data_IF_078495981667
#
_entry.id   IF_078495981667
#
_cell.length_a   1.000
_cell.length_b   1.000
_cell.length_c   1.000
_cell.angle_alpha   90.00
_cell.angle_beta   90.00
_cell.angle_gamma   90.00
#
_symmetry.space_group_name_H-M   'P 1'
#
loop_
_entity.id
_entity.type
_entity.pdbx_description
1 polymer ?
#
# COMPACT_ATOMS: atom_id res chain seq x y z
N UNK A 1 13.96 17.48 -9.12
CA UNK A 1 12.67 16.48 -9.26
C UNK A 1 13.81 15.25 -10.05
N UNK A 2 13.16 14.24 -9.26
CA UNK A 2 13.70 13.01 -9.88
C UNK A 2 12.83 12.41 -10.67
N UNK A 3 12.77 12.82 -12.35
CA UNK A 3 11.95 12.18 -13.38
C UNK A 3 11.58 10.76 -12.92
N UNK A 4 10.46 10.51 -12.47
CA UNK A 4 9.62 8.70 -12.11
C UNK A 4 9.68 8.87 -13.59
N UNK A 5 11.16 8.32 -13.89
CA UNK A 5 10.97 7.10 -14.91
C UNK A 5 9.99 6.56 -15.50
N UNK A 6 9.75 6.49 -16.44
CA UNK A 6 8.09 5.88 -17.13
C UNK A 6 7.91 4.83 -16.02
N UNK A 7 6.83 4.38 -15.31
CA UNK A 7 6.64 3.39 -14.34
C UNK A 7 5.62 2.66 -15.50
N UNK A 8 6.57 1.47 -15.87
CA UNK A 8 6.28 0.57 -16.35
C UNK A 8 5.88 -0.44 -15.82
N UNK A 9 5.03 -0.33 -14.68
CA UNK A 9 4.61 -0.92 -13.23
C UNK A 9 3.48 -1.50 -13.54
N UNK A 10 2.69 -1.27 -14.53
CA UNK A 10 1.51 -1.30 -14.73
C UNK A 10 1.83 -2.49 -16.37
N UNK A 11 1.96 -3.43 -16.34
CA UNK A 11 2.34 -3.96 -17.26
C UNK A 11 0.76 -4.15 -17.89
N UNK A 12 0.46 -3.69 -19.28
CA UNK A 12 -0.32 -3.68 -19.82
C UNK A 12 0.07 -4.88 -20.61
N UNK A 13 -1.08 -5.04 -21.02
CA UNK A 13 -1.39 -7.09 -21.55
C UNK A 13 -0.66 -7.53 -22.67
N UNK A 14 0.97 -6.78 -22.59
CA UNK A 14 1.95 -6.39 -23.64
C UNK A 14 1.34 -5.83 -25.32
N UNK A 15 0.25 -5.60 -25.24
CA UNK A 15 -0.60 -5.28 -26.54
C UNK A 15 -0.95 -3.20 -26.66
N UNK A 16 -0.47 -2.77 -25.54
CA UNK A 16 0.07 -1.06 -25.40
C UNK A 16 -1.33 -1.09 -24.77
N UNK A 17 -1.89 -1.61 -24.44
CA UNK A 17 -3.24 -1.32 -23.37
C UNK A 17 -3.07 -1.18 -21.96
N UNK A 18 -3.32 0.30 -21.39
CA UNK A 18 -3.38 0.47 -20.13
C UNK A 18 -4.50 0.01 -19.29
N UNK A 19 -5.58 -0.14 -19.89
CA UNK A 19 -6.81 0.12 -19.21
C UNK A 19 -7.39 0.57 -17.74
N UNK A 20 -7.53 2.17 -18.07
CA UNK A 20 -7.34 2.93 -17.11
C UNK A 20 -8.79 2.97 -16.64
N UNK A 21 -10.13 2.34 -16.50
CA UNK A 21 -10.90 2.02 -15.79
C UNK A 21 -10.73 0.54 -14.89
N UNK A 22 -9.67 0.05 -15.05
CA UNK A 22 -9.60 -1.41 -14.95
C UNK A 22 -9.34 -0.79 -13.31
N UNK A 23 -10.38 -1.83 -12.36
CA UNK A 23 -9.46 -1.52 -10.60
C UNK A 23 -8.20 -2.20 -10.78
N UNK A 24 -7.09 -1.84 -10.03
CA UNK A 24 -5.69 -2.11 -9.05
C UNK A 24 -6.22 -3.32 -8.40
N UNK A 25 -5.27 -4.89 -8.92
CA UNK A 25 -5.12 -5.68 -7.93
C UNK A 25 -4.24 -5.73 -7.00
N UNK A 26 -4.19 -6.71 -5.76
CA UNK A 26 -3.62 -6.67 -4.79
C UNK A 26 -2.30 -6.61 -5.18
N UNK A 27 -2.03 -8.04 -6.33
CA UNK A 27 -0.83 -7.55 -6.68
C UNK A 27 -0.13 -6.61 -7.61
N UNK A 28 -0.65 -6.06 -8.15
CA UNK A 28 -0.44 -4.91 -9.11
C UNK A 28 0.18 -3.62 -8.19
N UNK A 29 -0.88 -3.55 -6.82
CA UNK A 29 -1.02 -2.15 -6.39
C UNK A 29 0.67 -2.82 -5.16
N UNK A 30 1.12 -3.78 -4.78
CA UNK A 30 1.93 -4.47 -4.28
C UNK A 30 3.23 -4.26 -4.88
N UNK A 31 3.09 -4.79 -6.21
CA UNK A 31 4.56 -4.21 -6.79
C UNK A 31 4.75 -3.01 -7.70
N UNK A 32 4.01 -1.99 -7.23
CA UNK A 32 3.98 -0.30 -7.68
C UNK A 32 4.49 -0.21 -6.40
N UNK A 33 3.99 -0.11 -5.46
CA UNK A 33 4.36 0.37 -3.80
C UNK A 33 6.02 -0.10 -3.57
N UNK A 34 6.49 -1.39 -4.06
CA UNK A 34 7.69 -1.66 -3.73
C UNK A 34 8.49 -1.17 -4.78
N UNK A 35 8.37 -0.63 -6.22
CA UNK A 35 9.17 0.60 -6.72
C UNK A 35 8.78 1.42 -6.81
N UNK A 36 7.88 1.82 -6.24
CA UNK A 36 7.51 3.63 -5.67
C UNK A 36 8.62 3.59 -4.51
N UNK A 37 9.01 2.93 -3.66
CA UNK A 37 9.61 2.94 -2.47
C UNK A 37 11.38 2.33 -3.11
N UNK A 38 11.24 2.23 -4.23
CA UNK A 38 12.55 1.94 -4.40
C UNK A 38 13.62 0.75 -4.67
N UNK A 39 12.85 -0.20 -3.86
CA UNK A 39 12.95 -1.38 -3.59
C UNK A 39 13.05 -2.75 -4.33
N UNK A 40 14.44 -3.34 -4.03
CA UNK A 40 15.02 -4.59 -4.91
C UNK A 40 14.58 -5.91 -4.13
N UNK A 41 13.72 -6.33 -5.09
CA UNK A 41 12.96 -7.85 -4.72
C UNK A 41 14.26 -8.72 -5.32
N UNK A 42 14.85 -8.26 -6.40
CA UNK A 42 16.23 -9.55 -6.80
C UNK A 42 16.66 -10.58 -5.39
N UNK A 43 16.55 -10.32 -4.55
CA UNK A 43 17.26 -11.18 -3.01
C UNK A 43 16.06 -11.76 -2.58
N UNK A 44 14.72 -11.06 -2.89
CA UNK A 44 13.95 -12.08 -2.02
C UNK A 44 13.07 -13.51 -2.72
N UNK A 45 13.12 -14.41 -2.01
CA UNK A 45 12.59 -15.55 -2.12
C UNK A 45 11.37 -15.53 -2.96
N UNK A 46 11.70 -16.94 -4.22
CA UNK A 46 10.42 -17.46 -4.89
C UNK A 46 9.05 -18.26 -3.55
N UNK A 47 9.86 -18.86 -2.88
CA UNK A 47 9.38 -19.78 -1.89
C UNK A 47 7.78 -18.55 -1.27
N UNK A 48 6.64 -18.96 -1.51
CA UNK A 48 5.34 -18.33 -0.91
C UNK A 48 4.75 -19.13 -0.51
N UNK A 49 4.21 -18.36 0.74
CA UNK A 49 3.65 -18.81 2.00
C UNK A 49 1.96 -18.99 1.77
N UNK A 50 1.33 -18.67 0.44
CA UNK A 50 0.20 -18.55 -0.14
C UNK A 50 0.18 -19.54 -0.91
N UNK A 51 -1.34 -20.57 -0.95
CA UNK A 51 -1.15 -20.98 -1.66
C UNK A 51 -1.98 -20.68 -3.15
N UNK A 52 -2.49 -19.37 -3.41
CA UNK A 52 -2.77 -18.88 -4.47
C UNK A 52 -1.70 -18.15 -5.07
N UNK A 53 -0.35 -18.25 -4.43
CA UNK A 53 0.53 -17.24 -5.07
C UNK A 53 1.96 -18.36 -5.81
N UNK A 54 1.61 -19.38 -6.57
CA UNK A 54 2.79 -20.39 -6.90
C UNK A 54 4.02 -19.34 -6.93
N UNK A 55 5.19 -20.23 -6.90
CA UNK A 55 6.50 -19.54 -7.15
C UNK A 55 6.65 -19.27 -8.39
N UNK A 56 5.81 -19.30 -9.32
CA UNK A 56 6.23 -18.80 -10.82
C UNK A 56 5.14 -17.76 -11.25
N UNK A 57 4.67 -17.47 -10.03
CA UNK A 57 3.72 -15.74 -9.88
C UNK A 57 4.58 -14.91 -10.27
N UNK A 58 4.35 -14.15 -11.32
CA UNK A 58 4.61 -12.83 -11.91
C UNK A 58 5.56 -12.12 -10.53
N UNK A 59 4.32 -11.97 -9.83
CA UNK A 59 4.39 -10.70 -8.06
C UNK A 59 5.24 -11.22 -6.99
N UNK A 60 5.37 -12.81 -7.24
CA UNK A 60 5.68 -13.43 -5.89
C UNK A 60 6.84 -13.28 -4.96
N UNK A 61 7.88 -12.11 -5.66
CA UNK A 61 8.55 -11.53 -4.59
C UNK A 61 8.20 -10.23 -4.41
N UNK A 62 7.52 -9.60 -5.07
CA UNK A 62 6.98 -8.24 -4.32
C UNK A 62 6.02 -8.18 -3.26
N UNK A 63 5.40 -9.67 -3.57
CA UNK A 63 4.22 -10.33 -2.71
C UNK A 63 4.92 -10.57 -1.21
N UNK A 64 6.00 -11.10 -1.43
CA UNK A 64 6.70 -11.36 -0.54
C UNK A 64 7.30 -10.57 0.50
N UNK A 65 7.79 -9.87 -0.19
CA UNK A 65 8.74 -8.51 0.46
C UNK A 65 8.21 -7.90 1.13
N UNK A 66 6.82 -7.65 0.44
CA UNK A 66 5.99 -6.58 1.27
C UNK A 66 5.29 -7.15 2.40
N UNK A 67 4.76 -8.05 2.50
CA UNK A 67 4.07 -9.41 3.21
C UNK A 67 5.26 -9.56 4.58
N UNK A 68 6.76 -9.88 4.17
CA UNK A 68 7.57 -9.50 5.44
C UNK A 68 7.65 -7.98 5.78
N UNK A 69 7.84 -7.25 5.12
CA UNK A 69 7.80 -5.56 5.16
C UNK A 69 6.89 -5.29 6.20
N UNK A 70 5.72 -6.08 6.27
CA UNK A 70 4.33 -5.99 7.11
C UNK A 70 3.32 -4.87 6.55
N UNK A 71 3.60 -4.29 5.52
CA UNK A 71 3.11 -3.75 4.73
C UNK A 71 1.08 -4.10 4.07
N UNK A 72 1.17 -5.47 3.78
CA UNK A 72 -0.05 -6.03 3.62
C UNK A 72 0.39 -7.33 4.06
N UNK A 73 -1.14 -7.89 4.48
CA UNK A 73 -0.74 -9.13 4.57
C UNK A 73 -2.50 -10.45 3.96
N UNK A 74 -2.05 -11.06 4.09
CA UNK A 74 -2.62 -12.24 3.31
C UNK A 74 -4.11 -12.48 4.84
N UNK A 75 -5.40 -13.65 3.88
CA UNK A 75 -6.38 -13.31 4.73
C UNK A 75 -6.63 -14.29 5.50
N UNK A 76 -5.49 -14.63 5.80
CA UNK A 76 -5.75 -15.63 7.37
C UNK A 76 -5.80 -17.13 6.67
N UNK A 77 -6.64 -17.36 5.86
CA UNK A 77 -7.00 -18.84 5.50
C UNK A 77 -5.78 -19.09 4.48
N UNK A 78 -4.13 -18.57 4.18
CA UNK A 78 -3.45 -19.11 3.47
C UNK A 78 -3.36 -19.30 2.20
N UNK A 79 -4.35 -17.76 2.44
CA UNK A 79 -4.96 -17.35 0.46
C UNK A 79 -3.85 -15.69 0.40
N UNK A 80 -3.37 -15.05 -0.04
CA UNK A 80 -2.96 -13.42 -0.84
C UNK A 80 -4.65 -12.97 -1.52
N UNK A 81 -4.96 -13.64 -1.85
CA UNK A 81 -5.92 -12.59 -3.39
C UNK A 81 -5.53 -11.68 -4.28
N UNK A 82 -4.46 -12.46 -4.90
CA UNK A 82 -3.67 -11.55 -5.80
C UNK A 82 -4.37 -10.98 -6.56
N UNK A 83 -5.34 -11.46 -7.55
CA UNK A 83 -5.96 -10.58 -8.08
C UNK A 83 -7.48 -10.53 -7.76
N UNK A 84 -7.56 -9.94 -6.45
CA UNK A 84 -8.95 -9.28 -5.54
C UNK A 84 -8.41 -8.04 -6.00
N UNK A 85 -9.32 -7.11 -6.18
CA UNK A 85 -9.52 -5.06 -6.39
C UNK A 85 -9.12 -4.63 -4.88
N UNK A 86 -8.79 -3.94 -4.81
CA UNK A 86 -8.12 -2.96 -3.60
C UNK A 86 -9.20 -2.14 -3.25
N UNK A 87 -9.87 -1.85 -1.86
CA UNK A 87 -10.45 -0.59 -1.93
C UNK A 87 -9.59 0.45 -1.79
N UNK A 88 -9.80 1.93 -1.40
CA UNK A 88 -9.21 2.86 -1.33
C UNK A 88 -8.96 2.98 -0.04
N UNK A 89 -9.47 2.34 1.20
CA UNK A 89 -9.21 2.39 2.81
C UNK A 89 -8.17 1.37 3.17
N UNK A 90 -8.26 0.19 1.88
CA UNK A 90 -6.95 -0.57 2.04
C UNK A 90 -5.77 -0.15 1.48
N UNK A 91 -5.77 0.56 0.43
CA UNK A 91 -4.83 1.59 -0.75
C UNK A 91 -4.37 2.52 0.68
N UNK A 92 -4.99 3.57 1.24
CA UNK A 92 -4.36 4.12 2.66
C UNK A 92 -3.94 3.58 3.85
N UNK A 93 -3.74 2.86 4.47
CA UNK A 93 -3.60 2.07 4.87
C UNK A 93 -1.93 0.95 4.54
N UNK A 94 -2.05 0.75 3.39
CA UNK A 94 -0.83 -0.04 2.66
C UNK A 94 0.36 1.38 2.48
N UNK A 95 -0.52 2.40 2.02
CA UNK A 95 0.65 3.41 1.28
C UNK A 95 1.81 4.36 2.70
N UNK A 96 0.55 4.57 4.18
CA UNK A 96 1.27 4.88 5.23
C UNK A 96 2.69 3.87 6.35
N UNK A 97 1.95 2.06 5.74
CA UNK A 97 3.05 1.28 6.57
C UNK A 97 3.97 1.58 5.06
N UNK A 98 3.90 1.32 3.80
CA UNK A 98 5.12 1.39 3.40
C UNK A 98 6.31 2.75 3.31
N UNK A 99 5.30 3.81 3.87
CA UNK A 99 6.08 5.10 3.67
C UNK A 99 6.34 5.47 5.23
N UNK A 100 6.35 4.54 5.70
CA UNK A 100 6.74 4.57 7.70
C UNK A 100 5.77 5.62 8.03
N UNK A 101 4.51 6.16 7.79
CA UNK A 101 3.90 6.99 8.23
C UNK A 101 2.73 6.41 9.32
N UNK A 102 2.78 6.48 10.73
CA UNK A 102 1.99 5.31 11.53
C UNK A 102 0.89 6.59 12.14
N UNK A 103 -0.34 5.84 11.79
CA UNK A 103 -1.32 6.74 11.66
C UNK A 103 -1.70 6.77 13.26
N UNK A 104 -1.57 7.81 13.76
CA UNK A 104 -1.39 8.24 15.48
C UNK A 104 -3.07 8.46 15.72
N UNK A 105 -3.34 8.01 16.59
CA UNK A 105 -4.61 8.33 17.42
C UNK A 105 -4.93 9.94 17.06
N UNK A 106 -4.01 10.98 17.40
CA UNK A 106 -3.98 12.12 17.01
C UNK A 106 -4.70 12.79 15.41
N UNK A 107 -4.36 12.26 14.21
CA UNK A 107 -5.42 12.18 13.12
C UNK A 107 -6.63 11.69 13.71
N UNK A 108 -7.12 11.08 14.76
CA UNK A 108 -8.43 11.28 15.03
C UNK A 108 -9.31 12.76 14.93
N UNK A 109 -8.29 13.67 15.03
CA UNK A 109 -8.99 15.11 16.10
C UNK A 109 -9.27 15.49 14.89
N UNK A 110 -8.80 15.26 13.40
CA UNK A 110 -9.12 16.33 12.40
C UNK A 110 -10.13 15.00 11.73
N UNK A 111 -11.13 15.50 11.82
CA UNK A 111 -12.25 14.82 10.62
C UNK A 111 -11.76 15.04 9.48
N UNK A 112 -12.16 13.94 8.94
CA UNK A 112 -11.91 13.92 7.47
C UNK A 112 -12.84 14.23 6.65
N UNK A 113 -12.36 14.89 5.83
CA UNK A 113 -13.11 15.78 4.73
C UNK A 113 -14.33 15.35 3.95
N UNK A 114 -14.57 13.65 4.14
CA UNK A 114 -15.42 12.70 3.73
C UNK A 114 -16.14 12.23 5.06
N UNK A 115 -17.60 13.18 4.05
CA UNK A 115 -18.79 12.51 4.83
C UNK A 115 -19.21 11.40 4.81
N UNK A 116 -18.72 10.34 4.61
CA UNK A 116 -18.92 9.39 4.53
C UNK A 116 -18.19 7.68 5.02
N UNK A 117 -17.09 8.58 5.57
CA UNK A 117 -16.08 7.45 6.85
C UNK A 117 -16.46 8.74 7.97
N UNK A 118 -16.89 7.43 8.58
CA UNK A 118 -17.18 7.55 10.08
C UNK A 118 -16.13 7.22 10.90
N UNK A 119 -16.03 8.02 12.06
CA UNK A 119 -14.82 7.69 13.38
C UNK A 119 -14.93 6.57 13.63
N UNK A 120 -15.80 5.96 13.62
CA UNK A 120 -15.44 4.01 13.74
C UNK A 120 -14.89 3.27 12.97
N UNK A 121 -14.82 3.84 11.50
CA UNK A 121 -14.20 3.20 10.33
C UNK A 121 -13.08 2.41 10.73
N UNK A 122 -12.59 1.17 10.26
CA UNK A 122 -11.38 0.43 10.81
C UNK A 122 -10.26 1.07 9.94
N UNK A 123 -10.09 1.45 8.88
CA UNK A 123 -9.17 2.27 8.29
C UNK A 123 -9.32 4.00 8.79
N UNK A 124 -10.10 4.69 9.59
CA UNK A 124 -10.72 6.27 9.85
C UNK A 124 -9.19 6.87 9.89
N UNK A 125 -7.97 6.23 10.69
CA UNK A 125 -6.85 7.39 11.05
C UNK A 125 -5.75 6.90 9.86
N UNK A 126 -5.70 5.55 8.96
CA UNK A 126 -5.21 5.41 8.25
C UNK A 126 -5.48 6.22 6.80
N UNK A 127 -6.95 6.89 6.78
CA UNK A 127 -7.39 7.93 5.77
C UNK A 127 -7.01 9.21 6.12
N UNK A 128 -7.36 9.52 6.97
CA UNK A 128 -6.59 10.91 7.74
C UNK A 128 -5.38 10.88 7.59
N UNK A 129 -4.42 10.47 8.02
CA UNK A 129 -3.21 10.08 7.71
C UNK A 129 -2.77 10.25 6.48
N UNK A 130 -3.10 9.76 5.13
CA UNK A 130 -2.97 9.79 3.95
C UNK A 130 -3.19 11.07 3.06
N UNK A 131 -4.39 11.58 3.57
CA UNK A 131 -4.99 12.60 3.08
C UNK A 131 -5.08 14.24 3.75
N UNK A 132 -4.71 14.43 4.34
CA UNK A 132 -4.62 15.85 4.79
C UNK A 132 -3.20 15.86 5.01
N UNK A 133 -2.85 16.93 4.47
CA UNK A 133 -1.45 18.11 4.49
C UNK A 133 -1.37 18.10 5.75
N UNK A 134 -0.15 17.78 6.75
CA UNK A 134 0.28 18.24 7.62
C UNK A 134 1.90 18.33 7.73
N UNK A 135 2.47 19.04 8.85
CA UNK A 135 3.44 19.04 9.35
C UNK A 135 3.93 18.36 10.65
N UNK A 136 5.16 17.43 10.66
CA UNK A 136 5.34 16.78 11.62
C UNK A 136 6.68 17.47 12.17
N UNK A 137 6.25 17.63 13.92
CA UNK A 137 7.79 18.09 14.30
C UNK A 137 8.57 17.22 14.76
N UNK A 138 8.01 15.68 14.78
CA UNK A 138 9.10 14.59 15.48
C UNK A 138 8.19 13.26 14.81
N UNK A 139 9.11 12.13 14.97
CA UNK A 139 8.85 11.12 14.93
C UNK A 139 9.43 10.59 16.12
N UNK A 140 8.69 10.40 16.74
CA UNK A 140 9.24 9.86 18.56
C UNK A 140 8.35 8.30 18.52
N UNK A 141 9.10 6.86 18.06
CA UNK A 141 9.29 5.80 18.17
C UNK A 141 8.31 5.28 16.97
N UNK A 142 8.27 5.95 15.65
CA UNK A 142 7.46 5.86 14.56
C UNK A 142 6.83 6.52 14.44
N UNK A 143 5.82 7.22 15.60
CA UNK A 143 4.60 8.23 15.54
C UNK A 143 5.27 9.68 15.49
N UNK A 144 4.29 9.99 14.28
CA UNK A 144 3.99 11.52 13.51
C UNK A 144 3.45 12.54 14.54
N UNK A 145 4.27 13.39 15.10
CA UNK A 145 3.41 14.64 16.24
C UNK A 145 2.93 15.86 15.03
N UNK A 146 1.69 15.55 15.09
CA UNK A 146 1.41 16.58 13.73
C UNK A 146 1.57 18.27 14.73
N UNK A 147 1.50 19.15 14.09
CA UNK A 147 1.97 20.66 14.54
C UNK A 147 0.90 21.62 13.69
N UNK A 148 0.71 21.11 12.61
CA UNK A 148 0.34 22.46 11.62
C UNK A 148 -0.46 21.56 10.74
N UNK A 149 -1.94 21.73 10.40
CA UNK A 149 -3.15 21.48 9.29
C UNK A 149 -3.48 22.38 8.31
#
# INVERSE_FOLDING_TARGET
AQSIGALSVLPGDGTNNLYPNKPITRAEFVALMCKFANVSVNGTSTNSRFNDVPSTYWAVKYINYATNAGWISGYGNGCFGPNDSLTRAQICVMLNKATGRIASGSGAMYAPKFKDVSPNFWAYNDICEATTTHTVNNVMNGIEVWINY
#
